data_IF_224120444693
#
_entry.id   IF_224120444693
#
_cell.length_a   1.000
_cell.length_b   1.000
_cell.length_c   1.000
_cell.angle_alpha   90.00
_cell.angle_beta   90.00
_cell.angle_gamma   90.00
#
_symmetry.space_group_name_H-M   'P 1'
#
loop_
_entity.id
_entity.type
_entity.pdbx_description
1 polymer ?
#
# COMPACT_ATOMS: atom_id res chain seq x y z
N UNK A 1 7.68 1.36 -8.88
CA UNK A 1 8.86 0.77 -8.60
C UNK A 1 8.64 -0.72 -9.23
N UNK A 2 8.07 -1.51 -9.65
CA UNK A 2 8.09 -2.38 -10.22
C UNK A 2 8.62 -2.74 -11.67
N UNK A 3 8.19 -1.83 -12.37
CA UNK A 3 8.75 -1.57 -13.77
C UNK A 3 9.80 -1.35 -14.27
N UNK A 4 10.52 -0.45 -13.47
CA UNK A 4 11.93 -0.16 -13.09
C UNK A 4 13.04 -0.99 -12.96
N UNK A 5 12.34 -1.71 -11.86
CA UNK A 5 13.31 -2.84 -11.42
C UNK A 5 13.00 -4.27 -11.05
N UNK A 6 11.72 -4.68 -11.25
CA UNK A 6 11.22 -6.26 -11.76
C UNK A 6 11.16 -6.48 -9.93
N UNK A 7 10.97 -7.75 -9.94
CA UNK A 7 10.61 -8.37 -8.71
C UNK A 7 11.42 -9.91 -8.32
N UNK A 8 11.62 -10.08 -7.31
CA UNK A 8 12.69 -11.30 -6.95
C UNK A 8 12.31 -12.55 -5.84
N UNK A 9 12.26 -13.63 -5.84
CA UNK A 9 11.92 -14.32 -4.48
C UNK A 9 13.14 -13.77 -3.10
N UNK A 10 12.28 -14.06 -1.95
CA UNK A 10 12.83 -13.72 -0.70
C UNK A 10 14.03 -14.76 -0.69
N UNK A 11 14.24 -15.70 -0.92
CA UNK A 11 15.17 -16.56 -1.25
C UNK A 11 16.38 -16.35 -2.11
N UNK A 12 16.32 -15.16 -3.04
CA UNK A 12 16.88 -14.72 -3.59
C UNK A 12 17.86 -13.63 -3.17
N UNK A 13 17.48 -13.11 -2.27
CA UNK A 13 17.54 -11.20 -1.52
C UNK A 13 16.41 -11.20 -0.28
N UNK A 14 17.01 -11.78 0.66
CA UNK A 14 16.34 -11.75 1.95
C UNK A 14 16.26 -9.89 2.67
N UNK A 15 17.25 -9.03 2.01
CA UNK A 15 17.19 -8.09 2.49
C UNK A 15 17.56 -7.82 3.97
N UNK A 16 18.48 -8.95 4.07
CA UNK A 16 19.33 -9.15 5.72
C UNK A 16 20.58 -9.37 5.99
N UNK A 17 21.26 -9.13 6.37
CA UNK A 17 22.78 -9.36 6.78
C UNK A 17 22.67 -10.98 7.02
N UNK A 18 23.46 -11.66 6.98
CA UNK A 18 23.62 -13.31 7.25
C UNK A 18 23.59 -13.44 8.92
N UNK A 19 22.52 -14.38 9.17
CA UNK A 19 22.51 -14.59 10.79
C UNK A 19 21.26 -13.73 11.36
N UNK A 20 20.72 -12.69 10.20
CA UNK A 20 19.72 -11.68 11.07
C UNK A 20 17.88 -12.48 10.44
N UNK A 21 17.31 -12.53 11.63
CA UNK A 21 16.18 -13.43 11.41
C UNK A 21 14.98 -12.00 10.99
N UNK A 22 15.26 -10.77 11.78
CA UNK A 22 14.01 -9.93 11.86
C UNK A 22 14.89 -8.60 11.15
N UNK A 23 14.34 -7.71 10.29
CA UNK A 23 14.66 -6.34 9.95
C UNK A 23 14.55 -5.34 11.17
N UNK A 24 15.89 -4.59 11.39
CA UNK A 24 15.97 -3.28 12.08
C UNK A 24 16.76 -2.55 11.06
N UNK A 25 15.99 -1.55 11.14
CA UNK A 25 16.73 -0.11 10.06
C UNK A 25 16.84 0.84 10.79
N UNK A 26 16.82 0.63 11.87
CA UNK A 26 17.11 2.03 12.77
C UNK A 26 18.55 2.73 13.00
N UNK A 27 19.33 2.03 13.05
CA UNK A 27 20.80 2.29 11.96
C UNK A 27 20.84 2.71 11.08
N UNK A 28 20.97 2.03 10.53
CA UNK A 28 20.72 2.42 9.00
C UNK A 28 19.69 3.81 8.19
N UNK A 29 18.54 3.67 8.74
CA UNK A 29 17.92 5.28 8.89
C UNK A 29 18.89 6.42 9.84
N UNK A 30 19.13 6.08 10.97
CA UNK A 30 19.63 7.37 11.33
C UNK A 30 21.10 7.97 10.71
N UNK A 31 21.77 6.81 9.84
CA UNK A 31 22.65 7.03 9.32
C UNK A 31 22.58 8.16 7.55
N UNK A 32 21.32 7.23 6.83
CA UNK A 32 20.86 7.49 5.91
C UNK A 32 20.09 9.09 5.67
N UNK A 33 19.62 9.72 7.24
CA UNK A 33 18.83 10.68 7.29
C UNK A 33 19.94 11.76 8.03
N UNK A 34 20.86 11.64 8.75
CA UNK A 34 21.93 12.33 8.82
C UNK A 34 22.54 13.05 7.75
N UNK A 35 23.17 12.11 6.98
CA UNK A 35 23.92 12.52 5.60
C UNK A 35 22.60 13.49 4.55
N UNK A 36 21.35 12.80 3.81
CA UNK A 36 20.56 13.51 3.36
C UNK A 36 19.77 15.14 4.01
N UNK A 37 20.09 14.67 5.29
CA UNK A 37 19.48 15.86 5.89
C UNK A 37 20.33 17.23 5.81
N UNK A 38 21.68 16.90 5.94
CA UNK A 38 23.15 17.54 5.82
C UNK A 38 22.66 18.19 4.69
N UNK A 39 23.02 17.62 3.13
CA UNK A 39 22.89 17.67 1.86
C UNK A 39 21.47 18.61 1.44
N UNK A 40 20.12 18.42 2.02
CA UNK A 40 18.95 19.58 1.68
C UNK A 40 19.32 20.88 2.43
N UNK A 41 20.20 20.62 3.87
CA UNK A 41 20.72 22.23 4.68
C UNK A 41 21.12 22.87 3.69
N UNK A 42 22.33 22.36 2.81
CA UNK A 42 23.07 23.44 1.98
C UNK A 42 22.41 23.43 0.49
N UNK A 43 21.23 23.02 0.19
CA UNK A 43 20.55 23.49 -0.66
C UNK A 43 20.89 22.77 -2.38
N UNK A 44 21.55 21.04 -1.57
CA UNK A 44 21.73 19.85 -2.84
C UNK A 44 20.13 19.27 -2.62
N UNK A 45 19.59 19.70 -4.55
CA UNK A 45 18.69 18.99 -5.28
C UNK A 45 18.63 17.54 -5.61
N UNK A 46 20.08 17.52 -5.82
CA UNK A 46 20.29 16.06 -6.46
C UNK A 46 21.69 15.14 -6.13
N UNK A 47 21.61 13.88 -5.90
CA UNK A 47 22.76 13.38 -5.35
C UNK A 47 23.90 13.08 -6.74
N UNK A 48 25.47 13.53 -6.56
CA UNK A 48 26.34 13.95 -7.31
C UNK A 48 26.16 11.99 -7.26
N UNK A 49 27.49 11.60 -8.65
CA UNK A 49 27.61 10.45 -8.63
C UNK A 49 28.51 9.47 -7.05
N UNK A 50 29.52 10.41 -6.65
CA UNK A 50 30.16 10.02 -5.04
C UNK A 50 28.88 10.02 -3.90
N UNK A 51 28.25 11.21 -3.77
CA UNK A 51 27.13 10.52 -2.97
C UNK A 51 26.13 9.76 -3.23
N UNK A 52 25.85 9.43 -4.49
CA UNK A 52 25.26 7.94 -4.70
C UNK A 52 25.56 6.54 -4.61
N UNK A 53 27.27 7.20 -4.86
CA UNK A 53 27.81 5.90 -4.53
C UNK A 53 28.00 5.46 -2.91
N UNK A 54 27.87 6.40 -2.11
CA UNK A 54 27.94 6.36 -0.41
C UNK A 54 27.09 5.73 -0.09
N UNK A 55 25.82 6.44 -0.52
CA UNK A 55 24.25 5.86 -0.10
C UNK A 55 24.37 4.08 -0.44
N UNK A 56 24.40 4.00 -1.86
CA UNK A 56 24.76 2.10 -1.98
C UNK A 56 25.23 1.50 -1.28
N UNK A 57 26.65 1.89 -1.07
CA UNK A 57 27.10 1.39 0.14
C UNK A 57 27.05 1.32 1.57
N UNK A 58 26.44 2.13 1.75
CA UNK A 58 25.56 2.18 3.38
C UNK A 58 24.23 0.92 2.88
N UNK A 59 23.71 0.87 2.07
CA UNK A 59 22.67 0.15 1.81
C UNK A 59 23.08 -1.28 1.73
N UNK A 60 24.06 -1.52 0.54
CA UNK A 60 24.34 -2.63 0.49
C UNK A 60 25.38 -3.13 2.03
N UNK A 61 25.75 -2.46 3.16
CA UNK A 61 26.23 -2.95 4.39
C UNK A 61 24.92 -3.44 5.13
N UNK A 62 23.46 -3.33 4.54
CA UNK A 62 22.40 -3.41 6.12
C UNK A 62 21.91 -4.10 5.15
N UNK A 63 21.65 -4.11 3.99
CA UNK A 63 20.41 -5.19 3.24
C UNK A 63 21.51 -5.82 2.52
N UNK A 64 22.56 -5.95 2.24
CA UNK A 64 22.92 -6.90 1.03
C UNK A 64 22.91 -6.37 -0.38
N UNK A 65 24.13 -6.71 -1.21
CA UNK A 65 24.12 -5.88 -2.65
C UNK A 65 23.17 -6.52 -3.19
N UNK A 66 22.69 -6.11 -3.98
CA UNK A 66 21.32 -6.45 -4.99
C UNK A 66 21.70 -7.80 -5.76
N UNK A 67 21.15 -8.71 -6.19
CA UNK A 67 21.71 -9.50 -7.09
C UNK A 67 21.47 -9.14 -8.53
N UNK A 68 22.06 -8.86 -9.55
CA UNK A 68 21.41 -8.55 -10.95
C UNK A 68 20.55 -9.82 -11.52
N UNK A 69 21.47 -10.77 -11.23
CA UNK A 69 20.66 -11.99 -11.56
C UNK A 69 20.59 -13.40 -10.39
N UNK A 70 19.72 -14.54 -10.37
CA UNK A 70 19.51 -15.37 -9.64
C UNK A 70 18.93 -16.72 -10.56
N UNK A 71 19.00 -17.69 -9.54
CA UNK A 71 18.75 -19.04 -10.22
C UNK A 71 17.43 -18.88 -9.52
N UNK A 72 16.54 -19.53 -9.82
CA UNK A 72 14.99 -20.05 -9.03
C UNK A 72 14.45 -21.55 -10.17
N UNK A 73 14.02 -22.50 -9.29
CA UNK A 73 14.00 -23.95 -9.97
C UNK A 73 14.65 -24.31 -11.11
N UNK A 74 16.25 -24.09 -11.32
CA UNK A 74 17.12 -24.81 -11.98
C UNK A 74 17.29 -23.68 -13.67
N UNK A 75 16.48 -22.04 -12.98
CA UNK A 75 16.84 -21.67 -14.29
C UNK A 75 17.44 -19.91 -13.49
N UNK A 76 18.15 -19.19 -14.52
CA UNK A 76 18.49 -18.32 -14.32
C UNK A 76 17.77 -16.95 -14.67
N UNK A 77 17.12 -16.14 -14.06
CA UNK A 77 16.18 -14.69 -13.80
C UNK A 77 16.80 -13.81 -13.76
N UNK A 78 16.50 -12.79 -14.54
CA UNK A 78 16.70 -11.03 -13.74
C UNK A 78 15.86 -10.66 -13.10
N UNK A 79 15.62 -9.84 -11.78
CA UNK A 79 14.36 -9.37 -11.67
C UNK A 79 13.02 -9.03 -12.33
N UNK A 80 13.19 -8.74 -13.83
CA UNK A 80 12.53 -8.22 -14.69
C UNK A 80 11.64 -9.62 -15.41
N UNK A 81 12.69 -10.26 -15.52
CA UNK A 81 11.99 -11.63 -16.28
C UNK A 81 11.07 -12.39 -15.55
N UNK A 82 11.81 -12.44 -13.83
CA UNK A 82 10.97 -13.25 -12.75
C UNK A 82 9.61 -12.77 -12.80
N UNK A 83 9.33 -11.60 -12.83
CA UNK A 83 8.12 -10.63 -12.42
C UNK A 83 7.65 -10.77 -13.89
N UNK A 84 7.71 -11.22 -15.14
CA UNK A 84 7.12 -11.30 -16.31
C UNK A 84 6.38 -13.03 -16.90
N UNK A 85 7.89 -13.74 -16.13
CA UNK A 85 7.71 -14.62 -16.45
C UNK A 85 7.00 -15.96 -15.71
N UNK A 86 7.29 -15.52 -14.19
CA UNK A 86 7.02 -16.68 -13.08
C UNK A 86 5.72 -16.02 -12.38
N UNK A 87 6.38 -14.87 -11.97
CA UNK A 87 4.67 -14.28 -11.31
C UNK A 87 3.63 -14.08 -12.31
N UNK A 88 4.11 -13.90 -13.58
CA UNK A 88 2.78 -12.86 -14.49
C UNK A 88 2.59 -11.91 -14.05
N UNK A 89 2.76 -11.27 -13.25
CA UNK A 89 2.59 -9.40 -12.55
C UNK A 89 2.94 -8.29 -14.07
N UNK A 90 2.10 -7.99 -14.23
CA UNK A 90 1.84 -6.24 -15.02
C UNK A 90 1.35 -5.30 -14.00
N UNK A 91 2.21 -4.95 -13.48
CA UNK A 91 1.87 -2.98 -12.65
C UNK A 91 1.13 -2.16 -13.38
N UNK A 92 0.69 -2.13 -14.89
CA UNK A 92 -0.24 -1.99 -15.68
C UNK A 92 -1.22 -1.86 -15.40
N UNK A 93 -1.77 -3.33 -14.84
CA UNK A 93 -3.32 -4.09 -14.67
C UNK A 93 -3.32 -3.70 -13.34
N UNK A 94 -3.31 -2.64 -12.24
CA UNK A 94 -3.53 -2.38 -10.88
C UNK A 94 -3.72 -0.62 -10.99
N UNK A 95 -4.72 -0.10 -10.25
CA UNK A 95 -4.14 0.99 -10.16
C UNK A 95 -4.85 1.36 -8.70
N UNK A 96 -4.61 3.05 -8.02
CA UNK A 96 -4.99 3.31 -6.69
C UNK A 96 -6.58 3.58 -7.10
N UNK A 97 -7.39 3.43 -6.26
CA UNK A 97 -8.85 3.90 -5.83
C UNK A 97 -9.33 4.99 -5.00
N UNK A 98 -9.52 5.95 -4.79
CA UNK A 98 -9.94 6.61 -3.90
C UNK A 98 -11.14 7.13 -3.79
N UNK A 99 -11.96 8.16 -2.80
CA UNK A 99 -13.16 8.41 -3.05
C UNK A 99 -13.03 9.94 -1.88
N UNK A 100 -12.90 11.24 -2.57
CA UNK A 100 -12.89 12.27 -2.12
C UNK A 100 -13.72 13.57 -2.86
N UNK A 101 -14.13 14.60 -2.34
CA UNK A 101 -15.06 15.55 -2.90
C UNK A 101 -14.62 16.64 -3.30
N UNK A 102 -13.52 16.76 -3.00
CA UNK A 102 -12.26 18.32 -3.11
C UNK A 102 -12.09 18.17 -4.87
N UNK A 103 -12.35 16.74 -5.22
CA UNK A 103 -12.07 16.73 -6.86
C UNK A 103 -12.53 16.45 -7.45
N UNK A 104 -13.36 16.36 -8.57
CA UNK A 104 -14.03 15.66 -9.23
C UNK A 104 -13.93 14.17 -9.09
N UNK A 105 -15.53 13.61 -8.93
CA UNK A 105 -15.31 11.89 -9.70
C UNK A 105 -14.88 11.85 -10.82
N UNK A 106 -14.75 10.17 -11.11
CA UNK A 106 -14.41 10.16 -12.67
C UNK A 106 -13.27 10.39 -13.34
N UNK A 107 -12.52 11.24 -12.27
CA UNK A 107 -11.06 12.13 -12.82
C UNK A 107 -9.94 11.38 -12.10
N UNK A 108 -8.60 11.42 -12.34
CA UNK A 108 -7.46 10.72 -12.42
C UNK A 108 -7.08 12.37 -11.10
N UNK A 109 -6.25 12.14 -10.05
CA UNK A 109 -5.77 13.69 -9.20
C UNK A 109 -5.00 12.91 -8.50
N UNK A 110 -3.38 13.57 -7.75
CA UNK A 110 -2.45 13.47 -6.94
C UNK A 110 -3.25 13.66 -5.76
N UNK A 111 -3.48 12.37 -5.06
CA UNK A 111 -3.76 12.83 -3.79
C UNK A 111 -3.13 13.55 -2.58
N UNK A 112 -3.56 14.45 -2.17
CA UNK A 112 -2.24 15.39 -1.30
C UNK A 112 -1.84 14.65 0.04
N UNK A 113 -1.23 13.69 0.16
CA UNK A 113 -0.67 13.09 1.19
C UNK A 113 0.88 13.16 1.16
N UNK A 114 1.16 13.32 2.16
CA UNK A 114 2.31 13.54 2.52
C UNK A 114 3.78 12.50 2.15
N UNK A 115 3.11 11.00 1.70
CA UNK A 115 4.05 10.07 1.34
C UNK A 115 4.35 9.77 -0.25
N UNK A 116 3.06 10.24 -0.53
CA UNK A 116 3.30 10.42 -1.93
C UNK A 116 4.08 11.14 -2.53
N UNK A 117 5.52 11.28 -2.49
CA UNK A 117 6.38 11.97 -3.41
C UNK A 117 7.02 11.59 -4.70
N UNK A 118 6.23 10.67 -5.14
CA UNK A 118 6.22 10.17 -6.21
C UNK A 118 5.22 11.00 -7.50
N UNK A 119 4.10 11.48 -6.96
CA UNK A 119 3.31 12.60 -7.77
C UNK A 119 2.28 11.13 -8.51
N UNK A 120 2.14 10.30 -8.13
CA UNK A 120 1.40 9.68 -8.80
C UNK A 120 0.16 9.28 -8.56
N UNK A 121 -0.72 9.69 -9.56
CA UNK A 121 -2.44 9.40 -10.25
C UNK A 121 -3.12 8.88 -8.90
N UNK A 122 -4.33 8.84 -8.46
CA UNK A 122 -5.66 8.02 -7.99
C UNK A 122 -6.57 8.17 -8.76
N UNK A 123 -7.57 7.12 -9.23
CA UNK A 123 -8.40 7.45 -9.36
C UNK A 123 -9.79 7.42 -8.48
N UNK A 124 -10.27 8.89 -8.82
CA UNK A 124 -11.15 9.21 -7.75
C UNK A 124 -12.69 8.78 -8.13
N UNK A 125 -13.07 8.10 -7.29
CA UNK A 125 -15.15 7.30 -7.78
C UNK A 125 -15.31 7.77 -6.67
N UNK A 126 -17.16 7.90 -6.68
CA UNK A 126 -17.86 8.43 -5.40
C UNK A 126 -17.89 7.24 -4.15
N UNK A 127 -18.04 7.40 -3.28
CA UNK A 127 -17.87 6.26 -2.04
C UNK A 127 -19.37 5.05 -2.46
N UNK A 128 -20.39 5.43 -2.70
CA UNK A 128 -21.04 3.96 -3.10
C UNK A 128 -20.69 3.40 -4.11
N UNK A 129 -19.88 3.30 -5.09
CA UNK A 129 -19.17 3.01 -5.99
C UNK A 129 -17.81 2.52 -5.65
N UNK A 130 -16.87 2.96 -4.68
CA UNK A 130 -15.79 2.77 -3.89
C UNK A 130 -16.11 1.26 -3.27
N UNK A 131 -17.38 1.42 -2.57
CA UNK A 131 -18.14 0.08 -2.27
C UNK A 131 -18.12 -0.65 -3.05
N UNK A 132 -19.12 -1.21 -4.02
CA UNK A 132 -19.41 -1.97 -5.22
C UNK A 132 -17.84 -2.22 -5.42
N UNK A 133 -17.12 -1.49 -5.89
CA UNK A 133 -15.65 -2.28 -6.53
C UNK A 133 -15.15 -2.70 -5.49
N UNK A 134 -15.08 -2.58 -4.27
CA UNK A 134 -14.01 -3.38 -3.39
C UNK A 134 -14.96 -4.69 -3.13
N UNK A 135 -16.13 -4.66 -2.77
CA UNK A 135 -16.89 -6.16 -2.58
C UNK A 135 -17.22 -6.83 -4.16
N UNK A 136 -17.45 -6.47 -5.03
CA UNK A 136 -17.39 -6.70 -6.24
C UNK A 136 -16.14 -7.55 -6.30
N UNK A 137 -14.89 -6.89 -6.64
CA UNK A 137 -13.31 -7.09 -6.43
C UNK A 137 -12.91 -8.33 -5.28
N UNK A 138 -13.43 -8.38 -4.42
CA UNK A 138 -13.66 -9.78 -3.31
C UNK A 138 -14.36 -10.90 -3.60
N UNK A 139 -15.57 -10.92 -3.74
CA UNK A 139 -16.72 -11.58 -4.36
C UNK A 139 -15.90 -12.19 -5.67
N UNK A 140 -15.48 -11.58 -6.67
CA UNK A 140 -14.55 -12.32 -8.07
C UNK A 140 -13.63 -13.20 -7.53
N UNK A 141 -12.86 -12.92 -6.28
CA UNK A 141 -11.66 -13.75 -6.14
C UNK A 141 -10.40 -13.42 -6.48
N UNK A 142 -11.18 -11.65 -6.30
CA UNK A 142 -9.39 -10.84 -5.90
C UNK A 142 -8.99 -10.03 -5.17
N UNK A 143 -8.16 -9.64 -4.85
CA UNK A 143 -7.79 -8.90 -2.94
C UNK A 143 -7.15 -7.67 -3.15
N UNK A 144 -7.26 -7.18 -2.51
CA UNK A 144 -6.90 -5.70 -2.43
C UNK A 144 -5.92 -5.48 -1.17
N UNK A 145 -4.82 -4.29 -2.09
CA UNK A 145 -4.27 -3.77 -1.67
C UNK A 145 -5.24 -2.48 -0.55
N UNK A 146 -4.55 -2.17 0.50
CA UNK A 146 -5.40 -1.25 1.38
C UNK A 146 -3.96 -0.47 1.98
N UNK A 147 -4.71 1.06 2.13
CA UNK A 147 -4.11 2.10 2.18
C UNK A 147 -5.15 2.91 3.30
N UNK A 148 -4.42 2.60 4.35
CA UNK A 148 -5.76 3.96 5.49
C UNK A 148 -4.73 4.26 6.88
N UNK A 149 -5.81 4.58 7.83
CA UNK A 149 -5.17 4.93 9.10
C UNK A 149 -5.71 3.52 10.21
N UNK A 150 -4.35 3.47 10.49
CA UNK A 150 -4.31 2.15 11.99
C UNK A 150 -3.35 2.82 12.78
N UNK A 151 -3.00 3.82 13.29
CA UNK A 151 -2.80 4.27 14.27
C UNK A 151 -4.38 5.36 14.96
N UNK A 152 -5.29 5.03 14.23
CA UNK A 152 -6.62 4.76 15.25
C UNK A 152 -6.98 4.52 16.14
N UNK A 153 -7.37 4.90 17.47
CA UNK A 153 -7.86 3.84 18.48
C UNK A 153 -8.80 3.12 18.72
N UNK A 154 -9.84 2.71 17.02
CA UNK A 154 -10.57 1.45 16.85
C UNK A 154 -10.14 0.56 16.26
N UNK A 155 -8.53 0.95 15.73
CA UNK A 155 -8.46 -0.27 15.67
C UNK A 155 -7.31 -1.19 16.39
N UNK A 156 -7.97 -1.89 16.62
CA UNK A 156 -7.68 -3.04 17.76
C UNK A 156 -6.94 -4.69 17.67
N UNK A 157 -5.39 -3.87 17.12
CA UNK A 157 -4.91 -5.53 16.35
C UNK A 157 -4.77 -6.77 17.10
N UNK A 158 -4.50 -6.10 18.47
CA UNK A 158 -4.64 -7.22 19.54
C UNK A 158 -5.85 -8.23 19.79
N UNK A 159 -7.00 -7.69 18.93
CA UNK A 159 -8.13 -8.52 18.91
C UNK A 159 -8.59 -8.92 17.96
N UNK A 160 -7.79 -8.33 17.05
CA UNK A 160 -7.84 -8.93 15.71
C UNK A 160 -9.05 -8.12 14.83
N UNK A 161 -9.34 -6.91 15.68
CA UNK A 161 -11.15 -6.01 15.18
C UNK A 161 -10.23 -4.54 14.78
N UNK A 162 -10.98 -3.91 14.06
CA UNK A 162 -11.07 -2.65 13.05
C UNK A 162 -12.61 -2.24 13.11
N UNK A 163 -13.73 -1.74 14.44
CA UNK A 163 -14.66 -0.75 13.65
C UNK A 163 -14.93 0.59 14.32
N UNK A 164 -16.24 1.07 13.96
CA UNK A 164 -16.27 2.60 14.69
C UNK A 164 -17.40 1.92 15.69
N UNK A 165 -17.46 3.08 16.92
CA UNK A 165 -18.43 3.05 17.58
C UNK A 165 -19.41 4.18 17.22
N UNK A 166 -20.90 3.46 16.93
CA UNK A 166 -21.91 4.26 16.80
C UNK A 166 -22.05 4.30 14.91
N UNK A 167 -22.59 5.36 15.07
CA UNK A 167 -23.58 5.25 13.56
C UNK A 167 -23.08 7.09 12.89
N UNK A 168 -22.62 6.86 11.56
CA UNK A 168 -22.13 8.15 11.17
C UNK A 168 -23.09 8.61 10.38
N UNK A 169 -24.12 9.97 9.96
CA UNK A 169 -25.34 10.46 9.39
C UNK A 169 -24.99 10.89 7.72
N UNK A 170 -23.60 11.52 8.15
CA UNK A 170 -23.01 11.92 6.56
C UNK A 170 -21.85 11.37 6.44
N UNK A 171 -21.55 9.81 5.64
CA UNK A 171 -20.57 9.20 5.49
C UNK A 171 -19.50 10.06 4.32
N UNK A 172 -20.13 10.46 3.98
CA UNK A 172 -19.33 11.36 2.64
C UNK A 172 -18.72 12.36 3.58
N UNK A 173 -18.96 13.13 3.81
CA UNK A 173 -18.92 14.63 4.41
C UNK A 173 -17.96 14.20 5.12
N UNK A 174 -18.09 13.18 6.75
CA UNK A 174 -16.99 12.92 7.82
C UNK A 174 -16.04 12.25 7.41
N UNK A 175 -15.56 11.22 5.82
CA UNK A 175 -14.88 10.81 5.52
C UNK A 175 -13.74 12.36 4.91
N UNK A 176 -14.90 13.37 3.92
CA UNK A 176 -13.82 13.91 3.10
C UNK A 176 -13.38 15.50 4.54
N UNK A 177 -14.00 15.25 5.62
CA UNK A 177 -13.74 16.07 7.19
C UNK A 177 -12.67 15.79 7.02
N UNK A 178 -12.50 14.06 8.02
CA UNK A 178 -11.23 13.65 8.33
C UNK A 178 -9.81 13.41 7.75
N UNK A 179 -10.28 13.40 5.89
CA UNK A 179 -8.98 13.82 5.82
C UNK A 179 -8.18 15.20 5.73
N UNK A 180 -9.54 15.96 5.15
CA UNK A 180 -8.96 17.86 5.32
C UNK A 180 -8.29 18.36 6.87
N UNK A 181 -9.05 17.67 8.02
CA UNK A 181 -8.35 17.88 9.23
C UNK A 181 -7.15 16.92 9.54
N UNK A 182 -6.71 16.19 8.77
CA UNK A 182 -5.53 15.14 8.76
C UNK A 182 -5.63 14.16 10.42
N UNK A 183 -6.98 13.92 10.62
CA UNK A 183 -7.47 13.09 11.25
C UNK A 183 -7.76 11.68 11.07
N UNK A 184 -7.66 11.55 9.42
CA UNK A 184 -7.28 9.93 9.46
C UNK A 184 -6.33 10.41 8.18
N UNK A 185 -5.29 9.47 8.47
CA UNK A 185 -4.09 9.25 7.89
C UNK A 185 -3.66 8.28 7.40
N UNK A 186 -2.63 8.18 6.47
CA UNK A 186 -2.25 7.29 4.78
C UNK A 186 -0.89 7.01 6.39
N UNK A 187 -1.37 6.07 7.20
CA UNK A 187 -0.19 5.75 8.32
C UNK A 187 0.29 4.00 8.28
N UNK A 188 -0.51 3.09 7.23
CA UNK A 188 -0.39 2.02 7.36
C UNK A 188 -0.88 1.69 6.11
N UNK A 189 -0.59 0.19 5.43
CA UNK A 189 -0.64 -0.58 3.95
C UNK A 189 -1.12 -2.15 4.67
N UNK A 190 -2.06 -2.62 4.22
CA UNK A 190 -2.17 -4.26 4.22
C UNK A 190 -2.81 -4.51 3.44
N UNK A 191 -3.43 -5.76 3.44
CA UNK A 191 -3.98 -6.71 2.47
C UNK A 191 -5.37 -7.10 2.79
N UNK A 192 -6.29 -6.67 1.68
CA UNK A 192 -7.85 -7.26 1.93
C UNK A 192 -7.57 -8.52 1.24
N UNK A 193 -8.18 -9.84 2.33
CA UNK A 193 -7.91 -11.19 1.11
C UNK A 193 -9.43 -11.97 1.05
N UNK A 194 -10.36 -10.95 2.19
CA UNK A 194 -11.74 -11.69 1.63
C UNK A 194 -12.50 -10.60 2.55
N UNK A 195 -13.96 -11.07 2.50
CA UNK A 195 -14.95 -10.52 3.04
C UNK A 195 -16.19 -11.43 4.00
N UNK A 196 -16.78 -11.11 4.60
CA UNK A 196 -17.64 -12.01 5.32
C UNK A 196 -18.70 -11.23 5.93
N UNK A 197 -19.75 -11.99 6.63
CA UNK A 197 -20.87 -11.08 6.73
C UNK A 197 -21.00 -11.83 8.56
N UNK A 198 -21.51 -10.65 9.66
CA UNK A 198 -21.63 -10.83 10.88
C UNK A 198 -23.44 -11.69 11.01
N UNK A 199 -23.60 -12.19 12.21
CA UNK A 199 -25.36 -12.43 11.99
C UNK A 199 -26.43 -11.20 12.12
N UNK A 200 -25.85 -10.14 12.08
CA UNK A 200 -26.75 -8.69 11.75
C UNK A 200 -26.18 -7.98 10.24
N UNK A 201 -25.20 -8.71 9.39
CA UNK A 201 -25.74 -8.77 8.46
C UNK A 201 -24.50 -7.69 7.37
N UNK A 202 -23.77 -6.84 9.08
CA UNK A 202 -22.84 -5.98 8.57
C UNK A 202 -21.41 -6.76 7.77
N UNK A 203 -20.84 -6.36 6.77
CA UNK A 203 -19.79 -6.72 6.05
C UNK A 203 -18.33 -6.60 7.08
N UNK A 204 -17.54 -7.24 7.18
CA UNK A 204 -16.20 -7.64 7.65
C UNK A 204 -15.21 -7.93 6.89
N UNK A 205 -14.38 -7.05 6.02
CA UNK A 205 -13.21 -7.56 5.42
C UNK A 205 -12.08 -8.36 6.31
N UNK A 206 -12.24 -9.13 6.16
CA UNK A 206 -10.40 -10.24 6.36
C UNK A 206 -9.03 -9.34 5.54
N UNK A 207 -8.67 -9.22 6.50
CA UNK A 207 -7.32 -7.80 6.45
C UNK A 207 -5.83 -8.61 6.56
N UNK A 208 -4.98 -9.15 6.11
CA UNK A 208 -3.53 -9.41 6.44
C UNK A 208 -2.51 -8.50 6.30
N UNK A 209 -2.15 -8.35 8.01
CA UNK A 209 -1.33 -7.49 8.67
C UNK A 209 0.45 -7.68 8.02
N UNK A 210 1.58 -7.28 7.66
CA UNK A 210 2.53 -7.58 8.09
C UNK A 210 3.31 -7.45 9.90
N UNK A 211 2.82 -7.77 10.71
CA UNK A 211 2.90 -7.33 12.17
C UNK A 211 3.32 -8.80 12.66
N UNK A 212 4.03 -9.76 12.27
CA UNK A 212 3.59 -10.90 12.04
C UNK A 212 2.27 -11.42 12.78
N UNK A 213 2.31 -12.84 13.45
CA UNK A 213 1.34 -13.44 14.13
C UNK A 213 1.22 -13.89 15.58
N UNK A 214 1.28 -12.26 15.91
CA UNK A 214 1.38 -12.29 17.50
C UNK A 214 -0.31 -11.91 18.19
N UNK A 215 -1.52 -12.01 17.25
CA UNK A 215 -2.73 -11.50 17.40
C UNK A 215 -3.65 -13.11 17.66
N UNK A 216 -4.48 -13.48 18.22
CA UNK A 216 -5.12 -14.58 18.27
C UNK A 216 -5.97 -15.12 16.75
N UNK A 217 -5.51 -13.95 15.49
CA UNK A 217 -5.84 -14.95 14.21
C UNK A 217 -4.77 -14.76 13.55
N UNK A 218 -3.20 -14.63 14.03
CA UNK A 218 -2.51 -15.34 13.12
C UNK A 218 -1.82 -13.79 12.25
N UNK A 219 -2.03 -13.13 13.31
CA UNK A 219 -1.91 -11.65 12.42
C UNK A 219 -2.72 -10.67 10.89
N UNK A 220 -4.11 -11.58 11.18
CA UNK A 220 -5.18 -11.22 10.19
C UNK A 220 -5.77 -10.34 11.21
N UNK A 221 -6.91 -9.15 10.76
CA UNK A 221 -8.04 -8.84 11.52
C UNK A 221 -9.25 -8.74 10.63
N UNK A 222 -10.22 -8.65 11.45
CA UNK A 222 -11.59 -8.36 10.74
C UNK A 222 -12.13 -7.03 10.85
N UNK A 223 -11.67 -6.05 9.68
CA UNK A 223 -12.31 -4.92 9.73
C UNK A 223 -13.60 -4.78 9.10
N UNK A 224 -14.34 -4.14 10.02
CA UNK A 224 -15.98 -3.88 9.63
C UNK A 224 -16.08 -2.60 8.68
N UNK A 225 -17.01 -2.63 7.78
CA UNK A 225 -17.30 -1.78 6.83
C UNK A 225 -17.40 -0.37 7.29
N UNK A 226 -17.75 -0.56 8.18
CA UNK A 226 -17.63 1.14 9.06
C UNK A 226 -16.43 2.02 8.94
N UNK A 227 -15.22 0.97 9.54
CA UNK A 227 -14.38 1.39 9.79
C UNK A 227 -13.06 1.61 8.25
N UNK A 228 -13.40 0.50 7.76
CA UNK A 228 -12.80 0.57 6.21
C UNK A 228 -13.61 2.01 5.35
N UNK A 229 -14.57 2.32 5.29
CA UNK A 229 -15.07 3.00 4.38
C UNK A 229 -14.49 4.49 5.14
N UNK A 230 -14.68 4.62 6.33
CA UNK A 230 -14.25 5.81 6.93
C UNK A 230 -12.27 6.39 7.02
N UNK A 231 -11.90 4.78 7.09
CA UNK A 231 -10.32 5.01 7.66
C UNK A 231 -9.61 4.89 6.28
N UNK A 232 -9.98 4.26 5.42
CA UNK A 232 -9.13 3.96 4.22
C UNK A 232 -8.81 5.58 3.68
N UNK A 233 -7.81 5.15 3.01
CA UNK A 233 -7.80 6.34 2.01
C UNK A 233 -7.71 6.26 0.38
N UNK A 234 -7.05 4.99 0.20
CA UNK A 234 -7.25 4.27 -1.16
C UNK A 234 -7.11 2.82 -1.21
N UNK A 235 -7.25 1.89 -2.26
CA UNK A 235 -7.02 0.84 -2.37
C UNK A 235 -6.48 0.89 -3.67
N UNK A 236 -5.43 -0.62 -3.52
CA UNK A 236 -4.93 -0.52 -5.03
C UNK A 236 -5.98 -1.91 -5.32
N UNK A 237 -6.27 -1.64 -6.55
CA UNK A 237 -6.80 -2.63 -7.12
C UNK A 237 -7.17 -2.97 -8.71
N UNK A 238 -7.10 -4.43 -9.04
CA UNK A 238 -7.25 -4.54 -10.55
C UNK A 238 -7.93 -4.13 -11.31
N UNK A 239 -7.56 -2.90 -12.68
CA UNK A 239 -8.53 -2.33 -13.64
C UNK A 239 -9.41 -3.04 -13.93
N UNK A 240 -9.71 -4.32 -13.99
CA UNK A 240 -11.04 -4.92 -14.31
C UNK A 240 -12.34 -4.52 -13.54
N UNK A 241 -11.55 -4.54 -12.05
CA UNK A 241 -12.46 -4.31 -11.23
C UNK A 241 -13.32 -2.72 -11.02
N UNK A 242 -12.49 -1.74 -11.41
CA UNK A 242 -13.16 -0.48 -11.63
C UNK A 242 -13.90 -0.61 -13.02
N UNK A 243 -13.51 -1.17 -14.21
CA UNK A 243 -14.59 -0.65 -15.40
C UNK A 243 -15.25 -1.76 -15.60
N UNK A 244 -15.84 -2.70 -14.42
CA UNK A 244 -17.11 -3.82 -14.33
C UNK A 244 -17.79 -3.14 -13.55
N UNK A 245 -17.63 -1.56 -12.92
CA UNK A 245 -18.77 -1.07 -12.09
C UNK A 245 -19.01 0.36 -12.89
N UNK A 246 -17.96 1.14 -13.60
CA UNK A 246 -18.02 2.48 -14.20
C UNK A 246 -17.99 2.39 -15.57
N UNK A 247 -18.11 0.82 -16.37
CA UNK A 247 -18.57 0.84 -17.72
C UNK A 247 -16.89 1.28 -18.54
N UNK A 248 -16.24 2.48 -18.06
CA UNK A 248 -14.74 2.47 -18.55
C UNK A 248 -13.77 3.04 -17.44
N UNK A 249 -12.35 2.74 -17.59
CA UNK A 249 -11.42 3.27 -16.74
C UNK A 249 -10.76 4.90 -17.88
N UNK A 250 -10.58 5.62 -17.79
CA UNK A 250 -10.05 6.18 -18.60
C UNK A 250 -8.37 6.39 -18.22
N UNK A 251 -7.42 6.80 -19.41
CA UNK A 251 -6.34 6.52 -18.65
C UNK A 251 -5.85 7.68 -17.88
N UNK A 252 -4.93 7.54 -16.79
CA UNK A 252 -4.58 8.58 -16.37
C UNK A 252 -4.01 9.70 -17.12
N UNK A 253 -4.45 11.05 -16.91
CA UNK A 253 -4.10 12.29 -17.48
C UNK A 253 -2.35 12.53 -16.76
N UNK A 254 -1.97 13.18 -18.23
CA UNK A 254 0.40 13.15 -17.43
C UNK A 254 -0.11 14.31 -17.64
#
# INVERSE_FOLDING_TARGET
>A
MLKNYGIMPESAYPGKPIGVLNHNHAELDTIISRFVNKLVRQGVTALDSSQKGYVNKVLDIYLGPVPAQFVYQQKNYTPKTFMAQVVKLDPDDFVELTSYTHHPFGQWFVLEDKYNWTGDAYYNVPLSDFRKITDTALAMGYTLGWDGDADDPDFLFMEGLAYLPGSISDEVKARQDAFKTQTTLLDHMMHIVDAVKDNKGKTWYYIKNSWGNINPIGGFMYMREDYFYQRTLAVIVHKKMIAAITGTLPPPKN
#
